data_IF_283701993181
#
_entry.id   IF_283701993181
#
_cell.length_a   1.000
_cell.length_b   1.000
_cell.length_c   1.000
_cell.angle_alpha   90.00
_cell.angle_beta   90.00
_cell.angle_gamma   90.00
#
_symmetry.space_group_name_H-M   'P 1'
#
loop_
_entity.id
_entity.type
_entity.pdbx_description
1 polymer ?
#
# COMPACT_ATOMS: atom_id res chain seq x y z
N UNK A 1 7.24 0.21 15.26
CA UNK A 1 6.49 1.53 16.38
C UNK A 1 7.20 2.66 15.49
N UNK A 2 6.61 3.52 15.42
CA UNK A 2 6.78 5.24 14.91
C UNK A 2 6.73 6.20 16.51
N UNK A 3 7.87 6.71 16.66
CA UNK A 3 8.38 7.50 17.31
C UNK A 3 7.11 9.03 17.23
N UNK A 4 6.70 9.39 16.46
CA UNK A 4 5.90 10.34 16.95
C UNK A 4 4.12 10.12 17.59
N UNK A 5 3.91 8.90 17.27
CA UNK A 5 2.81 7.93 17.67
C UNK A 5 2.89 7.70 19.16
N UNK A 6 4.11 7.05 19.48
CA UNK A 6 4.59 6.65 20.82
C UNK A 6 4.29 8.18 22.01
N UNK A 7 4.99 9.32 21.36
CA UNK A 7 4.78 10.75 22.15
C UNK A 7 3.28 11.04 21.71
N UNK A 8 2.85 10.96 21.23
CA UNK A 8 1.55 11.54 21.46
C UNK A 8 0.35 10.30 22.20
N UNK A 9 0.72 8.85 21.98
CA UNK A 9 0.05 8.04 23.03
C UNK A 9 0.14 8.54 24.42
N UNK A 10 1.54 9.25 24.69
CA UNK A 10 1.86 9.04 26.24
C UNK A 10 2.15 10.43 26.22
N UNK A 11 1.59 11.32 25.62
CA UNK A 11 1.30 13.18 25.82
C UNK A 11 0.86 13.55 27.20
N UNK A 12 0.24 12.39 27.64
CA UNK A 12 -0.29 13.17 28.76
C UNK A 12 -0.30 11.94 30.42
N UNK A 13 1.15 11.76 30.27
CA UNK A 13 1.32 10.48 31.30
C UNK A 13 1.93 11.35 32.61
N UNK A 14 1.42 11.18 33.81
CA UNK A 14 2.29 11.90 34.75
C UNK A 14 3.67 12.04 34.89
N UNK A 15 4.72 12.93 35.27
CA UNK A 15 5.48 13.25 35.89
C UNK A 15 5.79 11.79 36.93
N UNK A 16 6.88 10.97 36.54
CA UNK A 16 7.26 10.56 37.29
C UNK A 16 6.84 8.98 37.44
N UNK A 17 6.49 8.35 36.28
CA UNK A 17 5.88 7.39 35.75
C UNK A 17 7.07 6.78 34.64
N UNK A 18 6.99 5.58 35.61
CA UNK A 18 8.62 4.76 34.89
C UNK A 18 7.96 4.17 33.75
N UNK A 19 8.23 4.62 32.49
CA UNK A 19 8.03 4.05 31.04
C UNK A 19 9.23 2.72 30.58
N UNK A 20 8.74 1.45 30.27
CA UNK A 20 9.56 1.17 29.73
C UNK A 20 8.95 0.39 28.26
N UNK A 21 10.05 0.75 27.44
CA UNK A 21 9.13 0.36 25.33
C UNK A 21 9.88 -0.71 24.99
N UNK A 22 9.31 -1.13 24.81
CA UNK A 22 10.08 -2.82 24.10
C UNK A 22 9.07 -2.96 22.51
N UNK A 23 10.49 -3.06 21.88
CA UNK A 23 10.17 -3.28 20.11
C UNK A 23 10.95 -3.89 19.63
N UNK A 24 10.85 -4.32 18.31
CA UNK A 24 11.72 -4.97 17.46
C UNK A 24 13.12 -3.99 16.71
N UNK A 25 14.19 -4.78 16.79
CA UNK A 25 15.67 -4.41 16.51
C UNK A 25 16.17 -4.83 15.37
N UNK A 26 15.32 -5.93 15.24
CA UNK A 26 16.01 -6.86 13.95
C UNK A 26 16.33 -5.90 12.60
N UNK A 27 17.26 -6.41 11.85
CA UNK A 27 18.13 -6.06 10.63
C UNK A 27 16.68 -5.63 9.80
N UNK A 28 15.70 -6.24 9.35
CA UNK A 28 14.84 -6.34 8.00
C UNK A 28 13.61 -5.66 9.16
N UNK A 29 14.00 -5.03 10.14
CA UNK A 29 12.55 -4.44 10.76
C UNK A 29 12.80 -2.83 11.03
N UNK A 30 14.07 -2.88 11.06
CA UNK A 30 15.06 -1.71 10.48
C UNK A 30 15.12 -0.73 9.30
N UNK A 31 15.37 -1.76 8.24
CA UNK A 31 15.51 -1.82 7.03
C UNK A 31 14.35 -1.20 6.30
N UNK A 32 13.41 -2.37 6.54
CA UNK A 32 11.91 -1.99 5.70
C UNK A 32 10.87 -1.17 6.50
N UNK A 33 11.72 -0.17 7.79
CA UNK A 33 10.78 0.83 7.96
C UNK A 33 9.70 0.18 8.72
N UNK A 34 9.40 -0.51 9.69
CA UNK A 34 8.43 -1.13 10.66
C UNK A 34 8.85 -0.90 12.30
N UNK A 35 10.48 -0.74 12.24
CA UNK A 35 10.67 -0.27 13.41
C UNK A 35 11.84 0.84 12.78
N UNK A 36 12.10 1.91 14.03
CA UNK A 36 12.75 3.08 14.31
C UNK A 36 14.02 3.50 14.81
N UNK A 37 14.99 3.71 14.45
CA UNK A 37 16.52 3.76 15.66
C UNK A 37 15.84 5.28 16.39
N UNK A 38 15.20 6.07 15.68
CA UNK A 38 14.55 7.20 16.58
C UNK A 38 13.84 7.44 18.15
N UNK A 39 13.35 5.76 18.01
CA UNK A 39 12.62 5.28 19.32
C UNK A 39 13.57 6.05 20.53
N UNK A 40 14.64 5.62 20.52
CA UNK A 40 16.01 5.26 21.43
C UNK A 40 15.83 7.00 22.14
N UNK A 41 16.16 7.93 20.78
CA UNK A 41 15.82 9.28 21.06
C UNK A 41 15.14 9.61 21.96
N UNK A 42 14.07 9.39 22.03
CA UNK A 42 12.85 9.73 21.92
C UNK A 42 12.61 8.94 23.51
N UNK A 43 13.03 8.18 23.72
CA UNK A 43 12.89 7.18 24.86
C UNK A 43 14.01 8.07 25.88
N UNK A 44 14.94 8.27 25.81
CA UNK A 44 16.11 9.23 26.00
C UNK A 44 15.73 10.29 26.81
N UNK A 45 15.18 11.54 25.97
CA UNK A 45 14.39 12.77 26.01
C UNK A 45 13.77 12.76 27.39
N UNK A 46 12.70 11.68 27.56
CA UNK A 46 11.62 11.50 28.17
C UNK A 46 12.07 10.93 29.35
N UNK A 47 13.44 10.34 29.68
CA UNK A 47 13.67 9.58 30.77
C UNK A 47 13.11 7.88 30.37
N UNK A 48 12.72 7.56 29.97
CA UNK A 48 11.98 6.01 29.40
C UNK A 48 13.15 5.33 29.26
N UNK A 49 13.06 3.87 29.31
CA UNK A 49 14.00 3.15 29.51
C UNK A 49 13.04 1.81 27.77
N UNK A 50 14.55 1.94 26.67
CA UNK A 50 14.08 1.30 25.83
C UNK A 50 14.32 -0.58 25.58
N UNK A 51 14.28 -1.19 25.64
CA UNK A 51 14.48 -2.78 25.16
C UNK A 51 14.20 -3.04 23.71
N UNK A 52 15.13 -4.01 23.08
CA UNK A 52 14.72 -4.43 21.99
C UNK A 52 14.94 -6.30 21.66
N UNK A 53 13.99 -6.59 20.89
CA UNK A 53 14.11 -7.98 20.04
C UNK A 53 15.47 -7.67 18.93
N UNK A 54 16.23 -8.63 18.81
CA UNK A 54 17.37 -8.74 17.47
C UNK A 54 17.72 -10.07 17.33
N UNK A 55 18.46 -9.99 15.93
CA UNK A 55 18.36 -11.14 14.81
C UNK A 55 19.46 -11.69 15.91
N UNK A 56 20.41 -12.00 16.85
CA UNK A 56 20.81 -13.00 18.11
C UNK A 56 19.54 -13.48 18.82
N UNK A 57 18.46 -13.35 18.99
CA UNK A 57 17.63 -13.80 19.57
C UNK A 57 16.59 -15.23 19.05
N UNK A 58 16.56 -16.14 19.03
CA UNK A 58 16.04 -17.68 18.60
C UNK A 58 14.64 -17.09 18.57
N UNK A 59 13.85 -16.28 18.94
CA UNK A 59 12.34 -15.83 18.52
C UNK A 59 12.24 -14.80 18.52
N UNK A 60 11.02 -14.27 17.86
CA UNK A 60 10.48 -12.96 17.25
C UNK A 60 9.29 -12.74 18.19
N UNK A 61 9.29 -11.07 18.51
CA UNK A 61 8.66 -11.39 19.43
C UNK A 61 7.58 -10.34 18.34
N UNK A 62 6.02 -11.03 18.61
CA UNK A 62 4.62 -10.27 17.82
C UNK A 62 4.12 -9.40 18.62
N UNK A 63 4.11 -9.63 20.08
CA UNK A 63 3.11 -9.30 21.02
C UNK A 63 2.90 -7.63 20.93
N UNK A 64 1.43 -7.21 20.71
CA UNK A 64 0.92 -6.29 21.19
C UNK A 64 0.02 -5.83 22.02
N UNK A 65 0.96 -5.23 23.31
CA UNK A 65 0.54 -4.98 24.61
C UNK A 65 0.85 -3.89 25.06
N UNK A 66 -0.11 -3.23 25.91
CA UNK A 66 0.34 -1.66 26.71
C UNK A 66 -0.80 -2.27 28.11
N UNK A 67 0.72 -1.89 29.27
CA UNK A 67 0.78 -2.45 30.04
C UNK A 67 0.79 -1.65 31.09
N UNK A 68 -0.15 -1.51 32.40
CA UNK A 68 -0.29 -0.21 33.24
C UNK A 68 -0.27 -1.02 34.54
N UNK A 69 0.93 -0.91 35.53
CA UNK A 69 0.90 -0.94 36.92
C UNK A 69 1.30 -2.62 36.99
N UNK A 70 1.93 -3.39 35.96
CA UNK A 70 1.79 -4.56 35.97
C UNK A 70 0.79 -5.43 36.11
N UNK A 71 -0.40 -4.63 36.23
CA UNK A 71 -1.41 -5.58 36.27
C UNK A 71 -2.82 -5.60 35.42
N UNK A 72 -2.88 -4.38 34.17
CA UNK A 72 -3.66 -4.29 33.35
C UNK A 72 -3.19 -4.28 32.24
N UNK A 73 -3.61 -5.39 31.42
CA UNK A 73 -2.79 -5.04 30.18
C UNK A 73 -3.83 -4.81 28.62
N UNK A 74 -3.93 -3.98 28.00
CA UNK A 74 -4.81 -4.50 26.79
C UNK A 74 -3.77 -4.60 25.65
N UNK A 75 -4.79 -5.81 25.22
CA UNK A 75 -3.63 -6.79 23.72
C UNK A 75 -4.51 -6.71 22.56
N UNK A 76 -4.11 -7.16 21.60
CA UNK A 76 -5.08 -7.30 20.31
C UNK A 76 -3.70 -6.82 19.14
N UNK A 77 -4.74 -6.04 18.56
CA UNK A 77 -4.10 -6.13 17.10
C UNK A 77 -2.87 -5.13 16.38
N UNK A 78 -3.86 -3.92 17.27
CA UNK A 78 -3.05 -2.43 17.35
C UNK A 78 -1.23 -2.64 17.67
N UNK A 79 -0.86 -2.05 16.51
CA UNK A 79 0.71 -1.56 16.74
C UNK A 79 0.35 -0.05 17.24
N UNK A 80 1.61 -0.03 17.61
CA UNK A 80 1.81 1.68 18.27
C UNK A 80 2.49 2.32 16.89
N UNK A 81 1.86 2.43 16.09
CA UNK A 81 2.00 3.07 14.87
C UNK A 81 0.23 4.34 14.22
N UNK A 82 1.11 4.81 13.28
CA UNK A 82 -0.47 5.98 13.04
C UNK A 82 -1.58 5.14 12.47
N UNK A 83 -1.24 4.14 11.64
CA UNK A 83 -1.91 3.03 10.94
C UNK A 83 -3.06 2.81 12.28
N UNK A 84 -2.13 1.56 13.09
CA UNK A 84 -2.55 0.62 14.12
C UNK A 84 -3.57 1.44 14.81
N UNK A 85 -3.50 2.45 14.84
CA UNK A 85 -3.96 3.52 16.22
C UNK A 85 -5.03 4.42 15.94
N UNK A 86 -5.58 4.54 14.36
CA UNK A 86 -6.23 5.65 13.78
C UNK A 86 -6.83 4.92 12.57
N UNK A 87 -6.39 4.59 11.49
CA UNK A 87 -6.81 3.84 9.93
C UNK A 87 -7.21 2.84 10.08
N UNK A 88 -6.28 1.73 10.82
CA UNK A 88 -7.03 0.37 10.65
C UNK A 88 -8.00 -0.27 11.76
N UNK A 89 -9.22 -0.83 11.17
CA UNK A 89 -9.68 -1.80 11.49
C UNK A 89 -8.86 -2.53 13.12
N UNK A 90 -8.92 -2.05 13.62
CA UNK A 90 -8.08 -2.96 14.86
C UNK A 90 -8.71 -3.36 16.62
N UNK A 91 -8.69 -4.23 16.87
CA UNK A 91 -9.02 -4.69 18.15
C UNK A 91 -8.11 -4.55 19.70
N UNK A 92 -8.44 -3.87 20.46
CA UNK A 92 -7.96 -4.49 22.08
C UNK A 92 -9.14 -4.52 22.97
N UNK A 93 -8.96 -5.47 23.80
CA UNK A 93 -9.33 -5.95 24.69
C UNK A 93 -8.45 -5.93 26.19
N UNK A 94 -9.26 -5.73 27.19
CA UNK A 94 -8.59 -5.76 28.44
C UNK A 94 -8.42 -7.21 29.04
N UNK A 95 -7.38 -7.04 29.97
CA UNK A 95 -7.10 -8.44 30.34
C UNK A 95 -6.30 -8.06 31.52
N UNK A 96 -6.74 -8.31 32.84
CA UNK A 96 -5.79 -8.44 33.81
C UNK A 96 -5.25 -9.68 34.25
N UNK A 97 -3.88 -9.48 34.31
CA UNK A 97 -2.49 -10.19 34.27
C UNK A 97 -2.83 -11.16 35.26
N UNK A 98 -3.23 -11.20 36.55
CA UNK A 98 -3.31 -12.01 37.52
C UNK A 98 -4.59 -12.87 37.27
N UNK A 99 -5.27 -12.50 36.38
CA UNK A 99 -6.69 -13.99 36.04
C UNK A 99 -5.54 -14.65 34.52
N UNK A 100 -4.93 -14.11 34.24
CA UNK A 100 -4.16 -14.76 32.41
C UNK A 100 -2.82 -14.93 32.87
N UNK A 101 -2.73 -16.27 33.66
CA UNK A 101 -1.11 -16.20 33.90
C UNK A 101 -0.30 -16.55 32.47
N UNK A 102 -1.09 -17.22 31.44
CA UNK A 102 -0.14 -17.21 30.49
C UNK A 102 0.10 -16.12 29.54
N UNK A 103 -0.40 -14.97 29.45
CA UNK A 103 -0.27 -13.96 28.95
C UNK A 103 0.97 -13.26 29.71
N UNK A 104 1.08 -12.93 31.42
CA UNK A 104 1.84 -12.59 31.88
C UNK A 104 3.08 -13.40 31.58
N UNK A 105 3.14 -14.70 31.70
CA UNK A 105 4.38 -15.32 31.15
C UNK A 105 4.83 -15.27 29.84
N UNK A 106 4.11 -14.61 29.29
CA UNK A 106 4.63 -14.08 27.65
C UNK A 106 5.29 -12.59 27.65
N UNK A 107 4.63 -11.89 28.76
CA UNK A 107 4.92 -10.28 28.91
C UNK A 107 6.60 -10.62 29.71
N UNK A 108 6.39 -11.41 30.86
CA UNK A 108 7.77 -11.60 31.77
C UNK A 108 9.18 -12.42 30.35
N UNK A 109 8.49 -13.17 29.63
CA UNK A 109 9.95 -13.72 28.50
C UNK A 109 9.78 -12.66 27.96
N UNK A 110 9.33 -11.77 27.47
CA UNK A 110 10.06 -10.99 26.39
C UNK A 110 10.93 -9.38 26.92
N UNK A 111 10.26 -9.55 28.65
CA UNK A 111 11.33 -8.62 28.84
C UNK A 111 12.58 -9.39 29.15
N UNK A 112 12.18 -10.38 29.32
CA UNK A 112 13.72 -11.02 30.12
C UNK A 112 14.80 -11.52 28.38
N UNK A 113 14.09 -11.79 27.93
CA UNK A 113 14.73 -11.50 26.81
C UNK A 113 14.90 -10.50 25.51
N UNK A 114 14.20 -9.64 25.65
CA UNK A 114 15.01 -8.57 25.03
C UNK A 114 16.38 -7.99 25.43
N UNK A 115 17.31 -7.33 25.13
CA UNK A 115 18.21 -6.40 25.54
C UNK A 115 17.77 -4.77 26.37
N UNK A 116 18.29 -4.65 27.13
CA UNK A 116 18.24 -2.93 27.08
C UNK A 116 18.86 -2.07 26.07
N UNK A 117 18.66 -0.94 25.88
CA UNK A 117 19.13 -0.48 24.79
C UNK A 117 19.65 0.77 25.73
N UNK A 118 21.21 1.02 25.64
CA UNK A 118 22.16 2.52 26.07
C UNK A 118 22.77 2.84 24.84
N UNK A 119 23.81 3.46 25.31
CA UNK A 119 23.91 4.50 23.98
C UNK A 119 25.05 3.70 23.06
N UNK A 120 25.88 2.71 23.87
CA UNK A 120 26.74 1.71 23.38
C UNK A 120 25.96 0.74 22.43
N UNK A 121 24.90 0.37 22.83
CA UNK A 121 23.86 -0.62 21.80
C UNK A 121 23.26 0.24 20.99
N UNK A 122 23.02 1.52 21.15
CA UNK A 122 22.44 2.19 20.10
C UNK A 122 23.16 2.68 19.17
N UNK A 123 24.89 2.96 19.15
CA UNK A 123 25.03 2.93 18.31
C UNK A 123 26.42 1.84 17.85
N UNK A 124 26.30 0.32 18.18
CA UNK A 124 25.91 -0.61 17.34
C UNK A 124 25.08 -0.76 16.48
N UNK A 125 23.48 -0.86 16.83
CA UNK A 125 22.90 -0.90 15.99
C UNK A 125 22.60 -0.12 14.63
N UNK A 126 23.26 1.79 14.86
CA UNK A 126 23.55 2.34 14.07
C UNK A 126 24.30 2.27 13.53
N UNK A 127 25.31 1.90 13.32
CA UNK A 127 26.51 1.31 12.98
C UNK A 127 25.79 0.46 11.56
N UNK A 128 25.81 -0.94 12.49
CA UNK A 128 25.27 -1.98 11.56
C UNK A 128 24.48 -1.29 10.51
N UNK A 129 23.17 -0.85 10.71
CA UNK A 129 22.38 -0.15 9.58
C UNK A 129 23.22 0.44 8.67
N UNK A 130 23.25 1.56 9.02
CA UNK A 130 24.28 2.39 8.33
C UNK A 130 25.63 1.49 7.11
N UNK A 131 25.63 0.27 7.57
CA UNK A 131 26.77 -0.49 6.47
C UNK A 131 26.14 -1.26 5.97
N UNK A 132 25.09 -1.64 5.88
CA UNK A 132 23.95 -2.61 4.84
C UNK A 132 23.64 -1.40 4.06
N UNK A 133 23.94 -1.79 2.56
CA UNK A 133 23.42 -1.32 0.82
C UNK A 133 21.71 -1.07 0.85
N UNK A 134 21.44 0.19 1.18
CA UNK A 134 19.69 -0.07 1.21
C UNK A 134 19.18 -0.89 0.31
N UNK A 135 17.99 -1.60 0.62
CA UNK A 135 17.76 -2.57 -0.51
C UNK A 135 16.54 -1.74 -1.35
N UNK A 136 17.76 -2.44 -3.05
CA UNK A 136 16.65 -2.03 -3.55
C UNK A 136 15.38 -2.42 -3.68
N UNK A 137 13.98 -1.32 -4.07
CA UNK A 137 12.88 -1.62 -4.37
C UNK A 137 12.33 -2.97 -5.41
N UNK A 138 11.86 -3.87 -4.83
CA UNK A 138 11.55 -4.67 -5.50
C UNK A 138 10.92 -4.22 -6.63
N UNK A 139 11.13 -4.40 -8.14
CA UNK A 139 10.35 -4.54 -8.91
C UNK A 139 9.22 -5.45 -9.28
N UNK A 140 8.27 -4.76 -8.72
CA UNK A 140 7.16 -5.82 -9.02
C UNK A 140 7.04 -6.48 -10.04
N UNK A 141 6.58 -7.12 -10.48
CA UNK A 141 6.72 -7.82 -11.96
C UNK A 141 5.24 -7.20 -12.75
N UNK A 142 5.16 -6.29 -13.85
CA UNK A 142 3.52 -6.00 -14.02
C UNK A 142 3.11 -7.56 -14.33
N UNK A 143 2.44 -7.70 -14.43
CA UNK A 143 1.65 -8.77 -14.61
C UNK A 143 0.89 -8.40 -16.63
N UNK A 144 1.77 -9.24 -17.25
CA UNK A 144 1.51 -9.18 -18.14
C UNK A 144 0.25 -9.48 -18.29
N UNK A 145 -0.71 -8.76 -18.79
CA UNK A 145 -2.58 -9.11 -19.19
C UNK A 145 -2.04 -10.09 -20.36
N UNK A 146 -2.15 -11.22 -20.44
CA UNK A 146 -2.58 -12.42 -21.61
C UNK A 146 -4.35 -12.40 -22.16
N UNK A 147 -4.38 -12.14 -23.03
CA UNK A 147 -5.20 -11.64 -24.45
C UNK A 147 -5.55 -12.93 -25.50
N UNK A 148 -6.71 -13.66 -25.37
CA UNK A 148 -6.64 -14.16 -26.41
C UNK A 148 -6.48 -14.04 -27.85
N UNK A 149 -6.64 -14.84 -28.83
CA UNK A 149 -5.77 -14.42 -30.30
C UNK A 149 -7.00 -13.44 -30.79
N UNK A 150 -8.47 -13.91 -30.43
CA UNK A 150 -9.41 -12.40 -30.82
C UNK A 150 -9.54 -11.43 -30.31
N UNK A 151 -9.42 -11.43 -29.18
CA UNK A 151 -9.18 -10.08 -28.22
C UNK A 151 -7.61 -9.38 -29.00
N UNK A 152 -6.63 -10.22 -28.80
CA UNK A 152 -5.60 -9.75 -29.97
C UNK A 152 -6.08 -8.64 -31.27
N UNK A 153 -6.71 -9.53 -32.38
CA UNK A 153 -7.08 -9.22 -33.00
C UNK A 153 -7.44 -7.60 -32.69
N UNK A 154 -8.95 -7.77 -32.13
CA UNK A 154 -9.94 -6.37 -31.70
C UNK A 154 -8.60 -5.44 -31.25
N UNK A 155 -7.76 -5.50 -30.27
CA UNK A 155 -6.75 -4.83 -30.04
C UNK A 155 -5.94 -3.85 -31.22
N UNK A 156 -5.24 -4.88 -31.97
CA UNK A 156 -4.24 -4.29 -33.05
C UNK A 156 -5.53 -3.45 -33.97
N UNK A 157 -7.27 -3.38 -33.90
CA UNK A 157 -7.71 -2.41 -34.47
C UNK A 157 -8.19 -1.05 -33.50
N UNK A 158 -7.87 -1.03 -32.51
CA UNK A 158 -7.60 0.11 -31.55
C UNK A 158 -7.16 1.22 -31.41
N UNK A 159 -7.09 2.24 -31.81
CA UNK A 159 -6.33 3.83 -31.84
C UNK A 159 -5.47 3.24 -30.88
N UNK A 160 -4.16 3.78 -31.37
CA UNK A 160 -3.80 3.97 -29.60
C UNK A 160 -4.10 4.77 -28.58
N UNK A 161 -3.46 4.74 -27.47
CA UNK A 161 -4.03 4.82 -26.06
C UNK A 161 -3.94 6.18 -26.38
N UNK A 162 -4.54 7.16 -26.13
CA UNK A 162 -4.73 8.70 -26.30
C UNK A 162 -3.74 9.22 -25.44
N UNK A 163 -3.22 10.66 -25.46
CA UNK A 163 -2.38 11.58 -24.54
C UNK A 163 -3.22 12.21 -23.54
N UNK A 164 -3.00 12.98 -22.85
CA UNK A 164 -3.71 13.89 -22.61
C UNK A 164 -3.77 15.09 -23.24
N UNK A 165 -2.92 15.64 -24.20
CA UNK A 165 -2.75 16.77 -25.38
C UNK A 165 -3.75 16.10 -26.04
N UNK A 166 -3.92 15.13 -26.84
CA UNK A 166 -4.96 14.36 -27.78
C UNK A 166 -6.19 14.27 -27.19
N UNK A 167 -6.84 14.48 -25.89
CA UNK A 167 -7.78 14.62 -25.53
C UNK A 167 -8.41 15.70 -25.29
N UNK A 168 -7.95 16.77 -24.82
CA UNK A 168 -7.95 18.53 -24.44
C UNK A 168 -8.06 18.78 -25.61
N UNK A 169 -7.52 18.67 -27.04
CA UNK A 169 -7.34 19.15 -28.29
C UNK A 169 -9.34 19.02 -28.91
N UNK A 170 -9.90 18.25 -28.14
CA UNK A 170 -11.36 17.96 -28.48
C UNK A 170 -12.44 18.76 -28.07
N UNK A 171 -13.05 19.01 -28.46
CA UNK A 171 -14.20 20.32 -28.56
C UNK A 171 -15.18 19.68 -27.01
N UNK A 172 -15.05 18.30 -27.08
CA UNK A 172 -15.53 17.49 -25.76
C UNK A 172 -15.05 16.04 -26.12
N UNK A 173 -15.20 15.59 -24.54
CA UNK A 173 -14.73 14.11 -24.04
C UNK A 173 -16.04 13.30 -25.08
N UNK A 174 -17.12 13.70 -24.80
CA UNK A 174 -18.32 12.80 -25.67
C UNK A 174 -17.77 12.25 -27.27
N UNK A 175 -17.09 13.22 -28.06
CA UNK A 175 -16.82 13.32 -28.84
C UNK A 175 -15.15 12.46 -28.91
N UNK A 176 -14.78 11.63 -28.47
CA UNK A 176 -13.14 11.18 -28.14
C UNK A 176 -13.45 9.77 -28.78
N UNK A 177 -14.25 9.63 -29.23
CA UNK A 177 -14.36 7.80 -29.62
C UNK A 177 -13.16 7.53 -30.62
N UNK A 178 -13.32 8.66 -31.42
CA UNK A 178 -12.41 8.43 -32.89
C UNK A 178 -11.12 8.00 -32.72
N UNK A 179 -10.88 9.09 -31.21
CA UNK A 179 -9.13 8.76 -30.66
C UNK A 179 -9.09 7.57 -29.36
N UNK A 180 -9.88 7.13 -28.98
CA UNK A 180 -10.11 6.52 -28.04
C UNK A 180 -10.63 4.94 -28.06
N UNK A 181 -11.11 4.79 -28.58
CA UNK A 181 -11.77 3.10 -28.91
C UNK A 181 -12.78 3.26 -30.39
N UNK A 182 -13.56 1.82 -30.10
CA UNK A 182 -14.26 1.39 -31.46
C UNK A 182 -15.54 1.15 -30.79
N UNK A 183 -16.74 1.45 -31.91
CA UNK A 183 -17.96 0.61 -31.81
C UNK A 183 -18.52 -0.56 -31.82
N UNK A 184 -19.09 -1.01 -31.08
CA UNK A 184 -19.85 -2.47 -31.42
C UNK A 184 -19.99 -3.12 -33.08
N UNK A 185 -20.32 -2.15 -33.21
CA UNK A 185 -20.88 -2.72 -34.94
C UNK A 185 -19.52 -2.64 -35.69
N UNK A 186 -18.36 -2.15 -35.16
CA UNK A 186 -16.59 -2.16 -36.09
C UNK A 186 -15.94 -3.27 -35.54
N UNK A 187 -16.52 -3.55 -34.45
CA UNK A 187 -15.73 -4.81 -33.61
C UNK A 187 -16.69 -6.47 -33.74
N UNK A 188 -17.84 -6.11 -34.17
CA UNK A 188 -19.02 -6.73 -34.91
C UNK A 188 -18.21 -7.44 -36.30
N UNK A 189 -17.75 -6.56 -36.87
CA UNK A 189 -17.26 -6.40 -38.62
C UNK A 189 -16.19 -7.60 -38.24
N UNK A 190 -14.95 -7.25 -36.86
CA UNK A 190 -14.02 -8.21 -37.26
C UNK A 190 -14.32 -9.57 -37.22
N UNK A 191 -15.01 -9.49 -35.86
CA UNK A 191 -15.40 -11.27 -35.56
C UNK A 191 -15.87 -12.02 -36.81
N UNK A 192 -17.00 -11.48 -37.43
CA UNK A 192 -17.79 -11.59 -38.85
C UNK A 192 -16.61 -12.27 -40.34
N UNK A 193 -15.90 -11.56 -39.91
CA UNK A 193 -14.64 -11.70 -40.94
C UNK A 193 -13.77 -13.00 -40.30
N UNK A 194 -13.86 -13.00 -39.16
CA UNK A 194 -12.81 -14.14 -38.70
C UNK A 194 -14.05 -15.63 -38.63
N UNK A 195 -14.95 -15.69 -38.77
CA UNK A 195 -16.38 -16.69 -38.26
C UNK A 195 -16.39 -17.41 -39.49
N UNK A 196 -15.98 -18.55 -39.23
CA UNK A 196 -16.80 -19.72 -40.45
C UNK A 196 -18.26 -18.83 -40.97
N UNK A 197 -18.54 -18.94 -42.30
CA UNK A 197 -19.63 -18.69 -42.98
C UNK A 197 -21.31 -19.51 -42.12
N UNK A 198 -21.79 -19.00 -41.13
CA UNK A 198 -22.97 -19.80 -40.71
C UNK A 198 -23.49 -19.55 -39.76
N UNK A 199 -22.44 -18.79 -38.32
CA UNK A 199 -23.42 -18.43 -37.22
C UNK A 199 -24.53 -17.26 -37.15
N UNK A 200 -25.71 -17.96 -36.88
CA UNK A 200 -26.70 -16.82 -36.79
C UNK A 200 -26.55 -15.55 -36.19
N UNK A 201 -27.00 -14.53 -36.44
CA UNK A 201 -26.89 -12.89 -36.22
C UNK A 201 -26.90 -12.69 -34.43
N UNK A 202 -27.67 -13.31 -33.98
CA UNK A 202 -27.85 -13.48 -32.44
C UNK A 202 -26.92 -13.66 -31.85
N UNK A 203 -25.64 -14.84 -32.11
CA UNK A 203 -25.23 -15.77 -31.45
C UNK A 203 -23.93 -14.45 -31.86
N UNK A 204 -23.62 -13.91 -33.20
CA UNK A 204 -22.69 -13.19 -33.14
C UNK A 204 -22.67 -11.71 -32.49
N UNK A 205 -23.83 -11.41 -32.14
CA UNK A 205 -24.23 -10.26 -31.82
C UNK A 205 -23.36 -10.39 -29.77
N UNK A 206 -24.05 -11.48 -29.26
CA UNK A 206 -23.46 -12.33 -27.80
C UNK A 206 -22.24 -11.95 -28.00
N UNK A 207 -21.07 -13.20 -28.58
CA UNK A 207 -19.80 -13.03 -28.57
C UNK A 207 -19.63 -11.72 -28.88
N UNK A 208 -19.61 -10.89 -29.24
CA UNK A 208 -19.30 -9.29 -29.66
C UNK A 208 -19.23 -9.01 -28.20
N UNK A 209 -20.23 -9.25 -27.26
CA UNK A 209 -20.23 -8.43 -26.13
C UNK A 209 -19.76 -9.73 -25.00
N UNK A 210 -19.34 -10.67 -24.91
CA UNK A 210 -18.67 -11.44 -24.08
C UNK A 210 -16.86 -10.88 -24.41
N UNK A 211 -16.81 -10.99 -25.64
CA UNK A 211 -15.46 -11.08 -26.07
C UNK A 211 -15.29 -8.95 -25.45
N UNK A 212 -15.62 -8.18 -25.70
CA UNK A 212 -15.53 -6.69 -25.11
C UNK A 212 -15.74 -7.22 -23.80
N UNK A 213 -16.42 -7.51 -22.48
CA UNK A 213 -16.75 -7.99 -21.30
C UNK A 213 -14.97 -8.71 -20.99
N UNK A 214 -14.60 -9.78 -21.80
CA UNK A 214 -13.18 -10.36 -21.27
C UNK A 214 -12.20 -9.66 -21.74
N UNK A 215 -12.37 -8.27 -22.75
CA UNK A 215 -11.05 -7.46 -22.53
C UNK A 215 -10.96 -6.28 -21.37
N UNK A 216 -12.50 -6.10 -20.95
CA UNK A 216 -12.16 -5.27 -19.87
C UNK A 216 -11.78 -5.83 -18.97
N UNK A 217 -12.12 -7.02 -18.37
CA UNK A 217 -12.19 -7.83 -17.61
C UNK A 217 -10.33 -8.09 -17.16
N UNK A 218 -9.79 -8.40 -18.51
CA UNK A 218 -8.29 -8.69 -18.10
C UNK A 218 -7.45 -7.52 -18.53
N UNK A 219 -8.00 -6.48 -18.85
CA UNK A 219 -7.00 -5.45 -19.03
C UNK A 219 -7.92 -4.03 -18.29
N UNK A 220 -7.62 -3.79 -17.56
CA UNK A 220 -7.87 -2.61 -16.31
C UNK A 220 -7.83 -0.98 -17.12
N UNK A 221 -7.00 -0.91 -18.28
CA UNK A 221 -7.21 0.26 -19.05
C UNK A 221 -8.19 0.56 -20.31
N UNK A 222 -9.32 -0.58 -20.39
CA UNK A 222 -9.95 -0.32 -20.93
C UNK A 222 -11.49 -0.49 -20.26
N UNK A 223 -12.86 0.15 -20.88
CA UNK A 223 -14.06 0.26 -20.54
C UNK A 223 -15.00 0.05 -21.63
N UNK A 224 -16.08 -0.18 -20.91
CA UNK A 224 -17.50 -0.50 -22.17
C UNK A 224 -18.25 0.95 -22.06
N UNK A 225 -18.91 1.74 -22.97
CA UNK A 225 -19.13 2.75 -22.53
C UNK A 225 -20.47 2.89 -23.70
N UNK A 226 -21.64 3.30 -23.27
CA UNK A 226 -22.60 3.63 -24.05
C UNK A 226 -22.36 5.08 -24.70
N UNK A 227 -22.14 4.86 -25.80
CA UNK A 227 -21.94 5.84 -26.93
C UNK A 227 -22.79 6.34 -28.75
N UNK A 228 -23.74 7.02 -28.55
CA UNK A 228 -24.46 6.86 -30.19
C UNK A 228 -25.63 5.77 -30.01
N UNK A 229 -25.82 5.72 -28.72
CA UNK A 229 -26.99 4.41 -28.48
C UNK A 229 -26.20 3.22 -29.07
N UNK A 230 -24.80 3.13 -29.05
CA UNK A 230 -24.17 1.81 -29.06
C UNK A 230 -23.32 1.48 -28.19
N UNK A 231 -22.59 0.37 -27.71
CA UNK A 231 -21.40 0.11 -26.88
C UNK A 231 -20.25 0.03 -27.31
N UNK A 232 -19.54 0.84 -26.44
CA UNK A 232 -18.37 0.98 -27.35
C UNK A 232 -16.98 0.58 -26.35
N UNK A 233 -15.95 -0.01 -27.28
CA UNK A 233 -14.71 -0.39 -26.38
C UNK A 233 -13.57 1.10 -26.68
N UNK A 234 -13.13 1.29 -24.98
CA UNK A 234 -12.75 2.58 -25.08
C UNK A 234 -11.31 2.41 -24.28
N UNK A 235 -10.46 3.02 -24.33
CA UNK A 235 -9.39 2.91 -23.64
C UNK A 235 -10.40 4.14 -22.15
N UNK A 236 -9.79 3.76 -21.02
CA UNK A 236 -10.58 4.51 -19.75
C UNK A 236 -9.30 6.02 -19.76
N UNK A 237 -10.31 6.98 -19.69
CA UNK A 237 -10.10 8.01 -19.42
C UNK A 237 -9.42 8.73 -18.21
N UNK A 238 -9.94 7.76 -17.36
CA UNK A 238 -8.96 8.13 -15.83
C UNK A 238 -7.78 7.78 -14.98
N UNK A 239 -7.88 6.22 -16.55
CA UNK A 239 -6.44 5.25 -16.69
C UNK A 239 -5.42 6.75 -16.80
N UNK A 240 -5.69 7.38 -17.89
CA UNK A 240 -4.62 8.00 -18.60
C UNK A 240 -4.15 9.45 -17.93
N UNK A 241 -5.14 9.87 -17.09
CA UNK A 241 -5.42 11.07 -16.13
C UNK A 241 -4.54 10.54 -15.11
N UNK A 242 -4.62 9.76 -14.42
CA UNK A 242 -4.12 9.21 -13.44
C UNK A 242 -1.95 8.81 -13.92
N UNK A 243 -2.01 8.41 -14.76
CA UNK A 243 -0.82 8.04 -15.23
C UNK A 243 -0.23 9.15 -15.34
N UNK A 244 -0.60 10.74 -15.75
CA UNK A 244 -0.23 11.95 -15.91
C UNK A 244 -0.12 12.27 -14.78
N UNK A 245 -0.81 12.26 -13.72
CA UNK A 245 -0.93 13.17 -12.32
C UNK A 245 0.14 12.31 -11.59
N UNK A 246 0.39 10.90 -11.99
CA UNK A 246 1.18 10.21 -11.09
C UNK A 246 2.88 9.91 -11.98
N UNK A 247 2.55 10.58 -12.96
CA UNK A 247 4.02 11.16 -13.79
C UNK A 247 4.60 12.60 -12.67
N UNK A 248 3.44 13.45 -12.69
CA UNK A 248 3.78 14.44 -12.30
C UNK A 248 4.38 14.10 -10.22
N UNK A 249 3.82 13.66 -9.52
CA UNK A 249 3.87 13.40 -8.31
C UNK A 249 4.93 12.23 -8.07
N UNK A 250 5.49 11.48 -9.20
CA UNK A 250 6.42 10.43 -8.89
C UNK A 250 7.62 11.32 -8.13
N UNK A 251 8.68 12.36 -8.53
CA UNK A 251 9.23 13.14 -7.79
C UNK A 251 9.20 13.25 -6.47
N UNK A 252 7.73 13.47 -5.76
CA UNK A 252 7.60 14.24 -4.93
C UNK A 252 7.04 13.28 -3.80
N UNK A 253 6.23 11.88 -4.11
CA UNK A 253 6.41 11.18 -3.09
C UNK A 253 7.85 10.43 -2.48
N UNK A 254 7.33 10.89 -1.36
CA UNK A 254 8.29 10.72 0.35
C UNK A 254 8.90 11.72 0.57
N UNK A 255 8.91 12.48 -0.01
CA UNK A 255 9.24 14.17 0.66
C UNK A 255 9.02 14.83 1.27
N UNK A 256 9.48 15.14 2.38
CA UNK A 256 8.50 16.20 3.56
C UNK A 256 7.94 17.12 2.33
N UNK A 257 7.32 17.90 3.02
CA UNK A 257 6.62 19.17 2.80
C UNK A 257 7.26 20.10 2.54
N UNK A 258 8.00 20.87 3.52
CA UNK A 258 9.37 21.94 2.73
C UNK A 258 9.94 21.59 1.78
N UNK A 259 10.34 20.17 1.19
CA UNK A 259 11.02 20.00 -0.22
C UNK A 259 10.03 19.95 -1.16
N UNK A 260 8.85 19.92 -1.29
CA UNK A 260 7.52 20.49 -2.71
C UNK A 260 7.36 21.46 -3.06
N UNK A 261 8.46 22.81 -2.60
CA UNK A 261 8.50 24.34 -3.15
C UNK A 261 7.11 24.96 -2.92
N UNK A 262 6.29 24.23 -2.42
CA UNK A 262 4.76 25.23 -1.71
C UNK A 262 4.94 25.80 -1.29
N UNK A 263 4.35 27.17 -0.99
CA UNK A 263 5.12 28.56 -0.02
C UNK A 263 4.32 27.94 1.86
N UNK A 264 5.01 28.28 2.60
CA UNK A 264 5.23 27.86 3.70
C UNK A 264 4.04 28.58 4.22
N UNK A 265 2.90 29.45 3.63
CA UNK A 265 1.96 30.08 3.96
C UNK A 265 0.98 29.29 3.83
N UNK A 266 0.69 27.92 3.65
CA UNK A 266 -0.58 27.23 3.31
C UNK A 266 -0.90 26.37 4.47
#
# INVERSE_FOLDING_TARGET
MTPSTLAESLSEIPTGVDVTVICSWRTDNLLFGSSKLETYELCQENGWSLRVDHDGMSRTIHLKAYIIDGQMAMIGSANMTGRGMRENIESLIPATLETHSTLADAIEESIAGSISVDNEVYSQFREHISSIPKPEEPEIPLLTVVHGAMELEILRQMPPQPTIDDILQLPSIRKALPVRGLRFGEIRGILRKNSSRGSAINTINDRTMELMHRIVESDSRFDIQKRYGTDCLVWKVHHILNQEIRGHLRPHIGKPLSQLGLDESL
#
